data_IF_462836777192
#
_entry.id   IF_462836777192
#
_cell.length_a   1.000
_cell.length_b   1.000
_cell.length_c   1.000
_cell.angle_alpha   90.00
_cell.angle_beta   90.00
_cell.angle_gamma   90.00
#
_symmetry.space_group_name_H-M   'P 1'
#
loop_
_entity.id
_entity.type
_entity.pdbx_description
1 polymer ?
#
# COMPACT_ATOMS: atom_id res chain seq x y z
N UNK A 1 -19.11 -12.07 -2.48
CA UNK A 1 -18.54 -11.63 -1.11
C UNK A 1 -17.06 -11.60 -1.09
N UNK A 2 -16.67 -11.65 -2.09
CA UNK A 2 -14.92 -10.85 -2.08
C UNK A 2 -15.15 -9.65 -2.72
N UNK A 3 -15.76 -9.17 -3.46
CA UNK A 3 -15.73 -7.79 -3.94
C UNK A 3 -16.25 -6.62 -2.77
N UNK A 4 -17.10 -7.13 -1.41
CA UNK A 4 -17.17 -6.52 -0.72
C UNK A 4 -16.18 -6.04 0.08
N UNK A 5 -15.05 -6.92 0.85
CA UNK A 5 -13.80 -6.69 1.39
C UNK A 5 -12.82 -5.84 0.35
N UNK A 6 -13.00 -5.95 -0.98
CA UNK A 6 -12.13 -5.31 -1.78
C UNK A 6 -12.87 -3.54 -1.48
N UNK A 7 -13.71 -3.19 -1.21
CA UNK A 7 -14.52 -2.15 -1.24
C UNK A 7 -14.24 -1.41 0.05
N UNK A 8 -14.11 -2.35 0.89
CA UNK A 8 -13.76 -1.90 2.38
C UNK A 8 -12.52 -1.49 2.45
N UNK A 9 -11.35 -2.20 1.97
CA UNK A 9 -10.51 -2.10 2.28
C UNK A 9 -9.27 -1.05 1.21
N UNK A 10 -10.80 -0.59 -0.35
CA UNK A 10 -9.91 0.64 -0.94
C UNK A 10 -10.53 1.71 -0.12
N UNK A 11 -11.58 1.84 0.63
CA UNK A 11 -12.11 2.62 1.91
C UNK A 11 -11.32 3.18 2.80
N UNK A 12 -11.35 2.45 3.33
CA UNK A 12 -9.94 2.44 4.45
C UNK A 12 -8.54 2.67 4.40
N UNK A 13 -8.30 2.53 2.99
CA UNK A 13 -7.07 2.94 2.31
C UNK A 13 -7.07 4.83 2.18
N UNK A 14 -8.10 4.97 1.39
CA UNK A 14 -8.53 6.35 0.86
C UNK A 14 -8.47 7.60 1.82
N UNK A 15 -9.09 6.59 3.37
CA UNK A 15 -9.51 7.48 4.44
C UNK A 15 -8.34 7.26 5.14
N UNK A 16 -7.72 6.60 5.72
CA UNK A 16 -5.90 7.00 5.92
C UNK A 16 -5.13 7.29 5.26
N UNK A 17 -4.98 7.81 4.18
CA UNK A 17 -4.39 8.33 3.29
C UNK A 17 -4.67 10.14 3.04
N UNK A 18 -6.36 10.20 3.85
CA UNK A 18 -7.01 11.83 3.25
C UNK A 18 -6.10 12.26 5.25
N UNK A 19 -6.13 11.16 5.97
CA UNK A 19 -6.30 11.45 7.61
C UNK A 19 -4.68 11.90 7.68
N UNK A 20 -3.97 10.90 7.22
CA UNK A 20 -2.42 11.47 6.94
C UNK A 20 -2.00 12.58 6.65
N UNK A 21 -2.69 13.47 5.74
CA UNK A 21 -2.48 14.73 5.38
C UNK A 21 -3.42 15.69 6.02
N UNK A 22 -3.83 15.32 6.82
CA UNK A 22 -4.31 16.46 7.46
C UNK A 22 -3.56 16.87 9.18
N UNK A 23 -3.05 15.30 9.46
CA UNK A 23 -2.08 15.55 10.66
C UNK A 23 -1.17 16.72 10.40
N UNK A 24 -1.64 17.73 11.90
CA UNK A 24 -0.55 18.88 12.02
C UNK A 24 1.02 18.46 12.15
N UNK A 25 1.75 20.02 11.17
CA UNK A 25 2.75 19.81 10.79
C UNK A 25 4.02 19.50 12.40
N UNK A 26 3.49 19.78 13.37
CA UNK A 26 3.84 19.38 14.99
C UNK A 26 3.87 17.71 15.07
N UNK A 27 3.44 17.40 14.55
CA UNK A 27 3.20 15.74 14.82
C UNK A 27 4.56 14.92 13.93
N UNK A 28 5.40 14.22 14.17
CA UNK A 28 6.48 13.51 13.44
C UNK A 28 5.51 12.62 12.55
N UNK A 29 6.42 12.42 11.43
CA UNK A 29 5.91 10.73 10.54
C UNK A 29 6.22 9.51 11.31
N UNK A 30 7.21 9.49 12.03
CA UNK A 30 7.55 8.47 12.83
C UNK A 30 6.18 7.79 13.90
N UNK A 31 5.82 9.13 14.45
CA UNK A 31 4.72 9.09 15.70
C UNK A 31 3.40 8.99 14.85
N UNK A 32 3.40 9.12 13.46
CA UNK A 32 1.79 8.70 13.07
C UNK A 32 2.12 7.73 12.49
N UNK A 33 3.21 6.77 11.77
CA UNK A 33 3.38 5.62 10.85
C UNK A 33 3.30 4.61 12.48
N UNK A 34 3.70 4.78 13.58
CA UNK A 34 3.87 4.25 14.85
C UNK A 34 2.20 3.84 15.11
N UNK A 35 1.44 4.73 14.97
CA UNK A 35 0.19 4.78 16.09
C UNK A 35 -0.78 3.94 14.42
N UNK A 36 -0.19 4.03 13.27
CA UNK A 36 -0.87 3.21 12.06
C UNK A 36 -0.57 1.90 12.46
N UNK A 37 0.23 0.93 13.26
CA UNK A 37 1.10 0.19 13.72
C UNK A 37 -0.31 -0.52 14.86
N UNK A 38 -1.01 0.21 15.63
CA UNK A 38 -1.16 -0.60 16.98
C UNK A 38 -3.16 -1.02 15.70
N UNK A 39 -3.86 -0.50 15.48
CA UNK A 39 -4.93 -0.99 14.85
C UNK A 39 -4.63 -2.32 14.38
N UNK A 40 -3.99 -2.41 13.37
CA UNK A 40 -2.92 -3.46 12.57
C UNK A 40 -2.34 -4.67 13.51
N UNK A 41 -1.92 -4.33 14.80
CA UNK A 41 -1.91 -5.47 15.98
C UNK A 41 -2.90 -5.83 16.53
N UNK A 42 -3.66 -5.11 16.82
CA UNK A 42 -4.80 -5.13 17.39
C UNK A 42 -5.78 -6.26 16.58
N UNK A 43 -5.85 -5.95 15.18
CA UNK A 43 -6.55 -6.53 14.47
C UNK A 43 -5.52 -8.51 14.66
N UNK A 44 -4.40 -7.94 14.46
CA UNK A 44 -3.78 -9.50 14.05
C UNK A 44 -4.09 -10.11 15.65
N UNK A 45 -3.87 -9.65 16.63
CA UNK A 45 -4.38 -10.52 17.76
C UNK A 45 -6.04 -11.08 17.76
N UNK A 46 -6.92 -10.34 17.69
CA UNK A 46 -8.29 -10.70 17.37
C UNK A 46 -8.03 -11.64 16.56
N UNK A 47 -7.62 -11.47 15.47
CA UNK A 47 -7.54 -12.82 14.40
C UNK A 47 -7.09 -13.96 14.80
N UNK A 48 -6.25 -14.05 15.51
CA UNK A 48 -5.36 -15.02 16.41
C UNK A 48 -5.94 -15.74 17.43
N UNK A 49 -7.06 -14.77 17.63
CA UNK A 49 -8.36 -15.85 18.85
C UNK A 49 -8.82 -15.93 18.43
N UNK A 50 -9.55 -16.06 17.03
CA UNK A 50 -10.39 -16.37 16.33
C UNK A 50 -9.83 -17.63 15.45
N UNK A 51 -8.71 -17.91 15.53
CA UNK A 51 -7.94 -19.27 14.67
C UNK A 51 -7.63 -20.00 15.41
N UNK A 52 -7.88 -19.81 16.72
CA UNK A 52 -7.60 -21.23 17.80
C UNK A 52 -6.13 -20.68 18.32
N UNK A 53 -5.66 -19.61 18.65
CA UNK A 53 -5.02 -18.84 19.43
C UNK A 53 -3.32 -19.05 19.30
N UNK A 54 -2.63 -18.62 20.04
CA UNK A 54 -1.06 -18.67 19.75
C UNK A 54 -0.33 -19.92 18.80
N UNK A 55 0.24 -20.17 18.10
CA UNK A 55 1.16 -20.75 17.61
C UNK A 55 3.02 -20.61 18.00
N UNK A 56 3.71 -21.41 18.45
CA UNK A 56 5.02 -21.12 18.36
C UNK A 56 5.43 -21.01 17.24
N UNK A 57 5.99 -19.70 16.86
CA UNK A 57 6.90 -19.31 15.71
C UNK A 57 8.19 -19.79 15.57
N UNK A 58 8.61 -20.82 14.86
CA UNK A 58 10.20 -20.64 14.33
C UNK A 58 11.18 -19.97 14.15
N UNK A 59 12.40 -19.79 14.66
CA UNK A 59 13.28 -18.86 14.86
C UNK A 59 13.14 -18.75 12.65
N UNK A 60 13.27 -19.54 12.01
CA UNK A 60 13.18 -18.96 10.55
C UNK A 60 11.76 -18.36 10.08
N UNK A 61 11.01 -18.77 10.47
CA UNK A 61 9.30 -18.06 10.33
C UNK A 61 9.37 -16.69 11.15
N UNK A 62 9.84 -16.37 12.18
CA UNK A 62 10.29 -15.21 12.82
C UNK A 62 11.28 -14.43 11.88
N UNK A 63 12.52 -14.92 10.93
CA UNK A 63 12.66 -13.91 10.03
C UNK A 63 12.12 -13.01 9.29
N UNK A 64 11.53 -14.24 8.95
CA UNK A 64 10.55 -13.60 7.69
C UNK A 64 9.52 -12.39 8.07
N UNK A 65 8.79 -12.64 9.28
CA UNK A 65 8.04 -12.04 9.90
C UNK A 65 8.44 -10.70 9.59
N UNK A 66 9.77 -10.71 10.68
CA UNK A 66 10.78 -9.59 10.76
C UNK A 66 11.25 -8.59 10.02
N UNK A 67 11.65 -9.10 8.65
CA UNK A 67 11.74 -8.78 6.87
C UNK A 67 10.28 -7.84 6.38
N UNK A 68 9.07 -8.56 6.80
CA UNK A 68 7.59 -8.39 6.57
C UNK A 68 7.48 -6.60 7.23
N UNK A 69 8.28 -7.00 8.50
CA UNK A 69 7.37 -5.84 9.61
C UNK A 69 8.65 -4.50 9.40
N UNK A 70 9.98 -5.16 9.16
CA UNK A 70 10.44 -3.63 8.55
C UNK A 70 10.74 -2.92 7.17
N UNK A 71 9.79 -3.68 6.29
CA UNK A 71 9.48 -3.54 4.53
C UNK A 71 8.47 -2.96 4.59
N UNK A 72 7.47 -3.35 5.55
CA UNK A 72 6.21 -2.64 5.69
C UNK A 72 6.27 -1.28 6.60
N UNK A 73 7.31 -0.99 7.16
CA UNK A 73 7.84 -0.14 7.99
C UNK A 73 8.40 1.45 7.60
N UNK A 74 9.31 0.63 6.94
CA UNK A 74 9.94 1.64 5.60
C UNK A 74 8.82 1.83 3.95
N UNK A 75 8.21 1.12 4.04
CA UNK A 75 6.96 1.32 2.98
C UNK A 75 6.10 2.77 3.43
N UNK A 76 5.59 2.60 4.70
CA UNK A 76 4.74 3.49 5.29
C UNK A 76 4.89 4.59 5.62
N UNK A 77 6.38 4.63 6.35
CA UNK A 77 7.23 5.52 6.77
C UNK A 77 7.34 6.61 5.32
N UNK A 78 7.79 5.97 4.18
CA UNK A 78 8.36 6.40 2.66
C UNK A 78 6.97 7.17 2.29
N UNK A 79 5.79 6.40 2.13
CA UNK A 79 4.56 6.88 1.73
C UNK A 79 3.80 7.83 2.52
N UNK A 80 3.82 7.92 3.96
CA UNK A 80 3.44 8.92 4.66
C UNK A 80 3.87 9.91 4.56
N UNK A 81 5.36 9.85 3.91
CA UNK A 81 6.51 11.28 4.13
C UNK A 81 5.88 12.24 2.74
N UNK A 82 5.47 11.06 1.81
CA UNK A 82 4.97 11.78 0.50
C UNK A 82 4.06 12.47 0.14
N UNK A 83 2.29 11.52 1.03
CA UNK A 83 1.36 11.87 1.38
C UNK A 83 1.21 13.18 2.00
N UNK A 84 1.93 13.83 2.91
CA UNK A 84 2.76 14.86 3.83
C UNK A 84 3.01 15.92 3.05
N UNK A 85 4.11 15.73 2.10
CA UNK A 85 4.73 16.38 1.81
C UNK A 85 4.71 17.24 0.32
N UNK A 86 3.92 15.66 -0.47
CA UNK A 86 3.71 16.69 -1.78
C UNK A 86 1.97 16.66 -2.43
N UNK A 87 0.98 16.95 -3.45
CA UNK A 87 -0.28 16.74 -3.96
C UNK A 87 -0.31 14.96 -3.82
N UNK A 88 -1.44 15.09 -3.42
CA UNK A 88 -2.09 13.66 -3.38
C UNK A 88 -2.45 13.05 -5.17
N UNK A 89 -2.91 13.82 -5.94
CA UNK A 89 -3.18 14.18 -7.21
C UNK A 89 -1.77 13.23 -7.55
N UNK A 90 -0.52 13.90 -7.41
CA UNK A 90 0.65 13.34 -7.70
C UNK A 90 0.78 12.06 -7.11
N UNK A 91 0.92 11.50 -6.34
CA UNK A 91 1.32 10.20 -5.25
C UNK A 91 0.26 9.39 -5.88
N UNK A 92 -0.84 10.12 -6.43
CA UNK A 92 -1.84 9.00 -6.89
C UNK A 92 -1.86 7.88 -8.24
N UNK A 93 -1.00 8.20 -9.17
CA UNK A 93 -0.46 7.35 -10.37
C UNK A 93 0.67 5.82 -9.73
N UNK A 94 1.38 6.96 -8.97
CA UNK A 94 2.49 5.40 -8.07
C UNK A 94 1.31 4.26 -7.52
N UNK A 95 0.60 4.47 -7.08
CA UNK A 95 0.14 3.46 -6.74
C UNK A 95 -0.40 2.03 -7.89
N UNK A 96 -0.36 2.83 -8.99
CA UNK A 96 -0.65 1.39 -9.60
C UNK A 96 0.81 0.91 -10.27
N UNK A 97 2.15 1.90 -10.58
CA UNK A 97 3.22 1.33 -10.62
C UNK A 97 3.55 -0.18 -9.74
N UNK A 98 3.08 -0.30 -8.38
CA UNK A 98 2.89 -1.38 -7.74
C UNK A 98 2.49 -2.56 -8.63
N UNK A 99 1.69 -2.61 -9.25
CA UNK A 99 1.08 -3.71 -9.71
C UNK A 99 2.21 -4.44 -11.04
N UNK A 100 3.62 -3.23 -11.70
CA UNK A 100 4.45 -3.73 -12.16
C UNK A 100 5.36 -4.92 -11.15
N UNK A 101 5.42 -4.32 -10.31
CA UNK A 101 6.50 -5.00 -9.14
C UNK A 101 5.94 -6.51 -8.72
N UNK A 102 4.75 -6.37 -8.51
CA UNK A 102 3.63 -7.36 -7.73
C UNK A 102 4.02 -8.06 -9.11
N UNK A 103 4.03 -8.10 -10.70
CA UNK A 103 4.17 -8.92 -11.65
C UNK A 103 5.39 -9.31 -11.68
N UNK A 104 6.54 -8.76 -11.46
CA UNK A 104 7.88 -8.93 -11.46
C UNK A 104 8.32 -10.56 -9.86
N UNK A 105 7.57 -9.90 -8.82
CA UNK A 105 8.09 -10.45 -8.24
C UNK A 105 7.13 -12.24 -7.96
N UNK A 106 6.02 -12.03 -8.95
CA UNK A 106 5.12 -13.30 -9.12
C UNK A 106 6.01 -14.18 -9.49
N UNK A 107 6.39 -13.62 -11.08
CA UNK A 107 7.66 -14.55 -11.73
C UNK A 107 8.04 -14.59 -11.13
N UNK A 108 9.26 -13.77 -10.28
CA UNK A 108 10.65 -14.55 -9.74
C UNK A 108 10.51 -15.28 -8.57
N UNK A 109 9.52 -15.10 -7.53
CA UNK A 109 9.33 -15.80 -6.17
C UNK A 109 8.19 -16.91 -6.20
N UNK A 110 7.44 -16.77 -7.29
CA UNK A 110 6.36 -17.67 -7.40
C UNK A 110 6.43 -18.57 -8.58
N UNK A 111 6.95 -18.39 -9.56
CA UNK A 111 7.03 -18.93 -10.77
C UNK A 111 5.49 -18.93 -11.61
N UNK A 112 4.74 -17.29 -11.21
CA UNK A 112 3.68 -17.62 -11.77
C UNK A 112 3.90 -16.57 -13.15
N UNK A 113 3.09 -17.11 -14.41
CA UNK A 113 2.43 -16.12 -15.39
C UNK A 113 1.79 -15.68 -15.95
N UNK A 114 1.63 -14.13 -15.63
CA UNK A 114 -0.09 -13.94 -16.08
C UNK A 114 -0.93 -14.73 -17.17
N UNK A 115 -1.88 -14.65 -17.27
CA UNK A 115 -2.75 -15.19 -18.50
C UNK A 115 -2.78 -13.86 -19.56
N UNK A 116 -3.51 -14.02 -20.46
CA UNK A 116 -3.88 -12.88 -21.74
C UNK A 116 -4.73 -12.14 -21.17
N UNK A 117 -5.72 -12.17 -20.36
CA UNK A 117 -6.43 -11.94 -19.51
C UNK A 117 -6.19 -10.62 -18.69
N UNK A 118 -4.72 -11.23 -17.83
CA UNK A 118 -4.38 -10.43 -16.90
C UNK A 118 -3.36 -9.25 -17.15
N UNK A 119 -3.10 -9.68 -18.38
CA UNK A 119 -2.43 -8.82 -19.05
C UNK A 119 -2.79 -7.61 -19.76
N UNK A 120 -4.34 -8.24 -20.48
CA UNK A 120 -5.73 -7.18 -20.38
C UNK A 120 -5.59 -5.85 -19.77
N UNK A 121 -6.14 -6.61 -18.17
CA UNK A 121 -5.90 -5.59 -17.20
C UNK A 121 -4.87 -4.88 -16.65
N UNK A 122 -3.75 -5.44 -16.61
CA UNK A 122 -2.56 -4.52 -16.25
C UNK A 122 -2.03 -3.91 -17.25
N UNK A 123 -2.11 -4.09 -18.96
CA UNK A 123 -2.08 -2.73 -19.49
C UNK A 123 -2.95 -1.83 -19.46
N UNK A 124 -4.52 -1.70 -19.10
CA UNK A 124 -5.36 -0.86 -18.52
C UNK A 124 -5.31 -0.08 -17.79
N UNK A 125 -4.74 -0.59 -16.23
CA UNK A 125 -4.37 -0.10 -15.21
C UNK A 125 -3.20 0.17 -15.75
N UNK A 126 -2.31 0.10 -15.93
CA UNK A 126 -1.03 0.97 -15.81
C UNK A 126 -1.09 2.17 -16.55
N UNK A 127 -1.89 1.83 -18.12
CA UNK A 127 -2.17 3.25 -19.06
C UNK A 127 -2.64 4.09 -18.28
N UNK A 128 -3.97 3.70 -17.97
CA UNK A 128 -4.86 4.66 -16.70
C UNK A 128 -3.68 5.90 -16.09
N UNK A 129 -2.97 5.02 -15.39
CA UNK A 129 -1.84 5.76 -14.29
C UNK A 129 -0.95 6.58 -14.76
N UNK A 130 -0.40 6.00 -16.23
CA UNK A 130 0.62 6.78 -17.01
C UNK A 130 0.06 8.10 -17.59
N UNK A 131 -1.47 7.85 -18.19
CA UNK A 131 -2.07 9.11 -18.67
C UNK A 131 -2.44 10.01 -17.71
N UNK A 132 -2.75 9.67 -16.39
CA UNK A 132 -3.00 10.66 -15.10
C UNK A 132 -2.15 11.32 -15.13
N UNK A 133 -0.75 10.69 -14.99
CA UNK A 133 0.29 11.10 -14.30
C UNK A 133 0.69 12.47 -15.81
N UNK A 134 0.36 11.91 -16.83
CA UNK A 134 0.94 12.61 -17.98
C UNK A 134 -0.36 14.18 -17.68
N UNK A 135 -1.56 13.59 -17.59
CA UNK A 135 -2.24 14.60 -17.54
C UNK A 135 -2.09 15.38 -16.40
N UNK A 136 -1.79 15.14 -15.24
CA UNK A 136 -1.55 16.02 -13.87
C UNK A 136 -0.23 16.94 -14.33
N UNK A 137 0.58 16.70 -14.46
CA UNK A 137 2.08 17.46 -15.38
C UNK A 137 1.52 18.50 -16.33
N UNK A 138 0.82 18.13 -17.10
CA UNK A 138 0.24 19.03 -18.07
C UNK A 138 -0.72 20.08 -17.48
N UNK A 139 -1.47 19.90 -16.76
CA UNK A 139 -2.20 20.93 -15.90
C UNK A 139 -1.43 21.58 -14.93
N UNK A 140 -0.32 21.11 -14.04
CA UNK A 140 0.43 21.93 -13.34
C UNK A 140 1.22 22.86 -14.34
N UNK A 141 1.69 23.07 -15.42
CA UNK A 141 2.48 23.51 -16.13
C UNK A 141 1.79 24.68 -16.89
N UNK A 142 0.40 24.79 -17.00
CA UNK A 142 -0.80 25.71 -17.36
C UNK A 142 -1.08 26.94 -16.52
N UNK A 143 -0.98 26.03 -15.04
CA UNK A 143 -1.36 26.88 -13.91
C UNK A 143 -0.40 28.15 -13.18
N UNK A 144 0.85 27.82 -13.61
CA UNK A 144 2.20 28.52 -13.47
C UNK A 144 2.40 29.38 -14.50
#
# INVERSE_FOLDING_TARGET
PNLLWVLVYVFGLATRDLASRRLPARISTSFAVAWSMVPMTLAGALMMFFQGGWRPVSIETAAWYLGMILALAVALWTLTTAMRSGDVSSVAPFRYSRILFALIIAYFAFDEIPDLMTWAGVTLIVGSGLYAFWRERRLAETGA
#
